data_IF_264900568214
#
_entry.id   IF_264900568214
#
_cell.length_a   1.000
_cell.length_b   1.000
_cell.length_c   1.000
_cell.angle_alpha   90.00
_cell.angle_beta   90.00
_cell.angle_gamma   90.00
#
_symmetry.space_group_name_H-M   'P 1'
#
loop_
_entity.id
_entity.type
_entity.pdbx_description
1 polymer ?
#
# COMPACT_ATOMS: atom_id res chain seq x y z
N UNK A 1 -17.36 6.36 11.18
CA UNK A 1 -17.75 7.00 9.64
C UNK A 1 -17.16 8.42 10.13
N UNK A 2 -15.96 8.71 9.45
CA UNK A 2 -15.85 9.84 9.28
C UNK A 2 -13.75 10.09 8.60
N UNK A 3 -13.94 11.85 8.29
CA UNK A 3 -12.55 11.27 7.53
C UNK A 3 -11.72 12.05 8.57
N UNK A 4 -9.85 11.88 8.57
CA UNK A 4 -9.45 12.09 9.43
C UNK A 4 -8.58 12.95 8.57
N UNK A 5 -7.27 13.66 9.75
CA UNK A 5 -6.08 14.59 9.40
C UNK A 5 -5.22 13.36 9.50
N UNK A 6 -4.24 13.34 8.64
CA UNK A 6 -2.78 12.75 8.69
C UNK A 6 -1.85 13.66 9.30
N UNK A 7 -0.80 13.73 10.41
CA UNK A 7 0.03 13.95 10.69
C UNK A 7 1.46 13.38 11.12
N UNK A 8 1.86 13.70 9.92
CA UNK A 8 3.70 12.87 9.68
C UNK A 8 4.57 13.81 9.73
N UNK A 9 5.35 13.15 11.00
CA UNK A 9 6.43 14.19 11.45
C UNK A 9 7.52 13.48 11.77
N UNK A 10 9.05 13.99 11.05
CA UNK A 10 10.31 13.31 11.99
C UNK A 10 10.32 13.80 12.94
N UNK A 11 10.87 12.91 14.02
CA UNK A 11 11.42 14.37 15.19
C UNK A 11 13.28 13.50 15.37
N UNK A 12 13.53 15.04 15.93
CA UNK A 12 15.05 14.22 16.83
C UNK A 12 14.76 13.53 17.86
N UNK A 13 15.55 12.15 17.68
CA UNK A 13 14.98 10.98 19.09
C UNK A 13 15.33 11.48 20.12
N UNK A 14 16.36 12.35 20.20
CA UNK A 14 17.03 13.08 21.90
C UNK A 14 16.29 13.88 22.07
N UNK A 15 15.97 15.08 21.10
CA UNK A 15 15.20 16.38 21.85
C UNK A 15 13.81 16.62 21.71
N UNK A 16 13.25 15.39 21.61
CA UNK A 16 12.14 15.71 20.78
C UNK A 16 11.18 16.10 19.93
N UNK A 17 12.36 17.63 19.75
CA UNK A 17 11.88 18.22 18.58
C UNK A 17 11.29 18.30 17.01
N UNK A 18 10.19 18.26 16.15
CA UNK A 18 10.15 18.37 14.89
C UNK A 18 11.37 19.01 14.45
N UNK A 19 11.80 17.80 13.64
CA UNK A 19 12.72 18.08 12.54
C UNK A 19 12.18 18.49 11.03
N UNK A 20 10.95 18.01 10.57
CA UNK A 20 9.83 18.42 9.71
C UNK A 20 8.73 17.93 10.00
N UNK A 21 7.37 18.31 9.02
CA UNK A 21 6.27 18.23 9.73
C UNK A 21 5.43 18.16 8.21
N UNK A 22 4.66 17.61 8.04
CA UNK A 22 3.55 17.55 6.80
C UNK A 22 2.15 16.95 7.43
N UNK A 23 1.20 18.46 7.64
CA UNK A 23 -0.41 18.10 7.97
C UNK A 23 -1.11 18.21 6.40
N UNK A 24 -1.52 16.75 6.16
CA UNK A 24 -2.93 16.48 5.05
C UNK A 24 -3.81 16.32 6.19
N UNK A 25 -5.02 17.46 5.21
CA UNK A 25 -6.36 17.48 5.99
C UNK A 25 -7.37 16.40 5.39
N UNK A 26 -8.29 15.32 6.41
CA UNK A 26 -8.87 14.71 5.53
C UNK A 26 -8.20 14.32 4.96
N UNK A 27 -6.96 13.41 5.17
CA UNK A 27 -6.23 12.51 3.97
C UNK A 27 -6.66 11.17 4.59
N UNK A 28 -7.24 10.24 5.27
CA UNK A 28 -7.89 9.19 5.16
C UNK A 28 -9.53 9.06 5.55
N UNK A 29 -10.55 8.88 4.60
CA UNK A 29 -11.67 8.51 4.17
C UNK A 29 -11.71 7.59 4.98
N UNK A 30 -12.77 7.33 6.50
CA UNK A 30 -13.83 6.27 6.74
C UNK A 30 -14.98 5.86 6.54
N UNK A 31 -15.33 5.34 5.85
CA UNK A 31 -16.61 4.89 5.11
C UNK A 31 -17.81 4.15 5.11
N UNK A 32 -18.14 2.83 4.13
CA UNK A 32 -18.02 2.10 4.14
C UNK A 32 -16.76 0.84 3.82
N UNK A 33 -15.94 1.64 3.55
CA UNK A 33 -14.53 1.49 3.10
C UNK A 33 -13.60 1.32 4.30
N UNK A 34 -13.93 0.42 5.32
CA UNK A 34 -13.68 1.13 6.97
C UNK A 34 -11.81 1.59 6.94
N UNK A 35 -11.38 2.74 7.74
CA UNK A 35 -10.40 2.43 8.14
C UNK A 35 -9.72 1.64 8.99
N UNK A 36 -9.10 0.83 9.01
CA UNK A 36 -8.68 -0.27 9.87
C UNK A 36 -7.43 -0.30 10.78
N UNK A 37 -6.24 0.71 10.11
CA UNK A 37 -4.74 0.70 10.73
C UNK A 37 -4.10 1.52 9.83
N UNK A 38 -3.10 1.94 10.75
CA UNK A 38 -2.14 2.47 10.52
C UNK A 38 -1.01 2.38 11.03
N UNK A 39 0.44 2.28 9.86
CA UNK A 39 1.49 1.61 10.46
C UNK A 39 3.01 2.29 9.95
N UNK A 40 4.15 2.65 10.22
CA UNK A 40 5.25 2.90 9.84
C UNK A 40 5.92 1.96 9.11
N UNK A 41 6.10 1.97 7.71
CA UNK A 41 7.05 1.67 7.20
C UNK A 41 8.63 1.59 6.75
N UNK A 42 9.52 1.26 7.56
CA UNK A 42 10.95 1.59 7.62
C UNK A 42 11.64 0.69 7.06
N UNK A 43 11.40 0.34 5.52
CA UNK A 43 12.37 -0.25 4.27
C UNK A 43 13.18 0.41 4.42
N UNK A 44 14.19 0.11 3.44
CA UNK A 44 15.47 0.74 3.26
C UNK A 44 15.60 1.36 1.59
N UNK A 45 13.90 2.36 1.51
CA UNK A 45 13.77 2.98 0.64
C UNK A 45 15.30 4.58 0.06
N UNK A 46 16.14 3.65 -0.34
CA UNK A 46 17.33 4.74 -1.03
C UNK A 46 17.54 5.12 -2.04
N UNK A 47 16.29 6.38 -2.05
CA UNK A 47 16.45 6.90 -3.23
C UNK A 47 17.23 7.58 -4.39
N UNK A 48 18.32 8.24 -3.81
CA UNK A 48 19.30 8.99 -4.26
C UNK A 48 20.51 8.91 -3.14
N UNK A 49 21.90 9.33 -3.41
CA UNK A 49 22.82 9.56 -2.44
C UNK A 49 22.66 10.54 -1.01
N UNK A 50 22.27 9.97 -0.09
CA UNK A 50 21.86 11.20 1.13
C UNK A 50 20.26 11.08 1.67
N UNK A 51 19.52 10.61 0.32
CA UNK A 51 18.00 10.73 0.41
C UNK A 51 17.52 9.48 0.51
N UNK A 52 16.83 9.30 1.85
CA UNK A 52 16.36 7.88 2.46
C UNK A 52 14.75 8.76 2.06
N UNK A 53 13.46 7.52 2.27
CA UNK A 53 12.60 7.62 2.40
C UNK A 53 11.96 6.43 3.16
N UNK A 54 11.13 6.90 3.79
CA UNK A 54 10.06 6.12 4.84
C UNK A 54 9.03 6.26 4.59
N UNK A 55 8.29 5.36 4.48
CA UNK A 55 6.20 4.74 4.84
C UNK A 55 5.69 4.96 5.66
N UNK A 56 4.31 5.87 4.84
CA UNK A 56 3.45 4.97 6.37
C UNK A 56 2.26 4.62 5.18
N UNK A 57 1.99 3.48 5.87
CA UNK A 57 0.83 2.34 5.51
C UNK A 57 -0.56 2.34 5.89
N UNK A 58 -1.49 3.04 5.53
CA UNK A 58 -2.66 2.86 6.00
C UNK A 58 -3.68 1.79 5.15
N UNK A 59 -4.23 1.20 6.48
CA UNK A 59 -5.42 0.29 5.80
C UNK A 59 -6.98 0.16 5.85
N UNK A 60 -7.43 -0.28 5.08
CA UNK A 60 -9.14 0.17 4.96
C UNK A 60 -9.73 -1.70 4.89
N UNK A 61 -10.75 -1.80 5.06
CA UNK A 61 -11.41 -3.12 4.72
C UNK A 61 -13.04 -2.42 4.97
N UNK A 62 -13.51 -3.39 4.06
CA UNK A 62 -15.08 -3.43 3.98
C UNK A 62 -15.49 -3.72 5.02
N UNK A 63 -17.54 -4.20 5.56
CA UNK A 63 -17.85 -5.01 6.27
C UNK A 63 -18.74 -6.13 5.56
N UNK A 64 -19.03 -6.54 4.03
CA UNK A 64 -19.58 -7.59 3.88
C UNK A 64 -18.61 -8.87 4.02
N UNK A 65 -19.07 -9.52 4.55
CA UNK A 65 -19.29 -10.94 4.62
C UNK A 65 -19.04 -12.14 3.39
N UNK A 66 -20.09 -11.44 2.37
CA UNK A 66 -20.52 -12.21 1.06
C UNK A 66 -19.08 -11.52 0.13
N UNK A 67 -19.03 -10.43 0.40
CA UNK A 67 -17.58 -9.61 -0.62
C UNK A 67 -16.45 -8.98 0.24
N UNK A 68 -15.91 -9.90 1.25
CA UNK A 68 -15.00 -9.50 1.55
C UNK A 68 -14.02 -8.95 0.96
N UNK A 69 -13.42 -7.93 1.46
CA UNK A 69 -12.70 -6.49 0.61
C UNK A 69 -11.47 -5.94 1.72
N UNK A 70 -10.20 -6.21 1.49
CA UNK A 70 -9.34 -4.75 2.31
C UNK A 70 -7.99 -4.66 1.48
N UNK A 71 -7.60 -3.58 1.75
CA UNK A 71 -6.73 -2.85 0.96
C UNK A 71 -5.44 -2.60 1.94
N UNK A 72 -4.13 -2.19 1.81
CA UNK A 72 -3.19 -1.74 2.54
C UNK A 72 -2.34 -0.37 1.36
N UNK A 73 -2.61 0.61 1.81
CA UNK A 73 -1.99 1.90 1.01
C UNK A 73 -0.71 1.98 1.36
N UNK A 74 0.51 2.06 0.49
CA UNK A 74 1.42 2.58 0.91
C UNK A 74 1.87 4.24 0.48
N UNK A 75 2.19 5.06 1.50
CA UNK A 75 3.03 6.82 0.94
C UNK A 75 4.16 6.66 1.41
N UNK A 76 4.87 7.12 0.57
CA UNK A 76 6.50 7.13 0.82
C UNK A 76 6.67 9.00 0.48
N UNK A 77 7.69 9.57 1.78
CA UNK A 77 8.18 10.55 2.63
C UNK A 77 9.61 10.57 2.05
N UNK A 78 9.64 11.65 1.85
CA UNK A 78 11.30 12.62 1.76
C UNK A 78 11.28 13.51 2.88
N UNK A 79 12.54 13.81 3.40
CA UNK A 79 13.08 15.11 4.00
C UNK A 79 13.92 15.57 3.20
N UNK A 80 13.69 16.63 2.59
CA UNK A 80 14.89 17.31 1.98
C UNK A 80 14.70 18.76 2.40
N UNK A 81 16.23 19.65 2.94
CA UNK A 81 16.52 21.07 2.91
C UNK A 81 14.93 21.37 4.29
N UNK A 82 14.92 20.43 5.62
CA UNK A 82 14.04 20.65 6.39
C UNK A 82 12.96 20.53 5.75
N UNK A 83 11.61 20.11 4.41
CA UNK A 83 11.05 19.87 4.58
C UNK A 83 10.35 18.21 4.28
N UNK A 84 9.45 18.22 4.69
CA UNK A 84 8.88 16.52 4.29
C UNK A 84 8.02 16.61 3.21
N UNK A 85 8.41 15.93 2.07
CA UNK A 85 7.75 15.95 0.95
C UNK A 85 7.15 14.29 0.26
N UNK A 86 5.77 13.93 0.24
CA UNK A 86 4.90 12.99 -0.08
C UNK A 86 5.89 12.58 -1.77
N UNK A 87 6.44 11.66 -1.91
CA UNK A 87 6.60 10.52 -3.31
C UNK A 87 6.02 9.47 -4.18
N UNK A 88 5.46 8.55 -2.63
CA UNK A 88 4.30 7.49 -3.28
C UNK A 88 3.11 8.84 -2.69
N UNK A 89 2.18 8.67 -3.41
CA UNK A 89 0.50 9.24 -3.76
C UNK A 89 -0.32 8.44 -2.74
N UNK A 90 0.05 6.85 -2.96
CA UNK A 90 -0.84 5.99 -2.79
C UNK A 90 -0.30 4.35 -3.87
N UNK A 91 0.25 4.03 -3.32
CA UNK A 91 0.45 2.84 -3.87
C UNK A 91 -0.49 1.64 -3.14
N UNK A 92 -1.11 0.44 -3.27
CA UNK A 92 -1.84 -0.65 -2.92
C UNK A 92 -0.92 -1.72 -3.01
N UNK A 93 -0.38 -1.95 -1.71
CA UNK A 93 0.45 -2.71 -1.46
C UNK A 93 0.13 -4.31 -0.67
N UNK A 94 -0.94 -4.37 -0.54
CA UNK A 94 -1.68 -5.68 -0.47
C UNK A 94 -3.09 -5.25 -0.08
N UNK A 95 -3.70 -6.00 -0.99
CA UNK A 95 -5.31 -6.15 -1.46
C UNK A 95 -6.04 -7.44 -1.22
N UNK A 96 -6.95 -7.74 -0.78
CA UNK A 96 -7.90 -9.19 -0.45
C UNK A 96 -8.93 -8.79 -1.10
N UNK A 97 -9.64 -9.94 -1.92
CA UNK A 97 -10.74 -9.55 -2.88
C UNK A 97 -11.81 -10.85 -2.40
N UNK A 98 -12.87 -10.92 -2.73
CA UNK A 98 -13.53 -12.36 -2.55
C UNK A 98 -15.33 -12.03 -2.55
N UNK A 99 -16.06 -13.13 -3.30
CA UNK A 99 -17.28 -13.60 -3.31
C UNK A 99 -17.77 -14.61 -2.62
N UNK A 100 -18.61 -14.22 -1.63
CA UNK A 100 -18.56 -15.74 -1.32
C UNK A 100 -20.30 -16.13 -0.59
N UNK A 101 -20.34 -17.27 -0.69
CA UNK A 101 -22.04 -17.74 -0.44
C UNK A 101 -22.44 -17.54 1.59
N UNK A 102 -21.33 -17.46 2.41
CA UNK A 102 -20.88 -17.27 3.47
C UNK A 102 -21.08 -18.69 4.44
N UNK A 103 -21.20 -19.79 3.60
CA UNK A 103 -21.32 -20.91 3.74
C UNK A 103 -20.14 -21.99 3.39
N UNK A 104 -19.77 -21.92 2.57
CA UNK A 104 -18.77 -22.60 1.38
C UNK A 104 -18.26 -22.12 0.15
N UNK A 105 -19.14 -22.09 -0.83
CA UNK A 105 -18.71 -21.71 -2.19
C UNK A 105 -18.45 -20.43 -2.49
N UNK A 106 -17.05 -20.37 -2.79
CA UNK A 106 -16.74 -18.77 -3.44
C UNK A 106 -15.30 -18.45 -4.28
N UNK A 107 -14.99 -17.79 -3.82
CA UNK A 107 -14.02 -16.85 -4.84
C UNK A 107 -12.82 -15.67 -3.91
N UNK A 108 -11.90 -15.80 -3.93
CA UNK A 108 -10.72 -15.32 -3.36
C UNK A 108 -9.70 -14.86 -4.31
N UNK A 109 -9.29 -13.63 -3.68
CA UNK A 109 -8.17 -13.43 -4.41
C UNK A 109 -7.09 -12.24 -3.60
N UNK A 110 -5.76 -12.68 -3.18
CA UNK A 110 -4.91 -11.50 -2.81
C UNK A 110 -3.91 -11.10 -3.61
N UNK A 111 -3.99 -9.98 -3.83
CA UNK A 111 -2.62 -9.17 -4.66
C UNK A 111 -1.27 -9.13 -3.06
N UNK A 112 -0.15 -8.90 -3.64
CA UNK A 112 1.18 -8.89 -2.63
C UNK A 112 1.90 -7.72 -3.10
N UNK A 113 2.32 -6.92 -2.90
CA UNK A 113 3.96 -6.10 -3.84
C UNK A 113 5.21 -5.73 -3.16
N UNK A 114 5.88 -6.51 -3.41
CA UNK A 114 7.06 -5.76 -3.00
C UNK A 114 7.51 -4.41 -3.88
N UNK A 115 8.42 -3.96 -2.87
CA UNK A 115 9.85 -2.65 -3.57
C UNK A 115 10.75 -2.89 -3.26
N UNK A 116 11.53 -2.71 -4.41
CA UNK A 116 12.73 -3.21 -4.72
C UNK A 116 13.26 -1.61 -4.94
N UNK A 117 14.42 -1.05 -4.95
CA UNK A 117 15.32 0.13 -5.63
C UNK A 117 16.04 -0.28 -6.87
N UNK A 118 15.57 0.12 -7.65
CA UNK A 118 16.17 -0.20 -9.24
C UNK A 118 17.73 0.69 -9.30
N UNK A 119 18.03 -0.16 -10.81
CA UNK A 119 19.54 0.57 -11.26
C UNK A 119 19.44 1.84 -11.95
N UNK A 120 18.35 2.26 -12.39
CA UNK A 120 17.85 3.22 -12.98
C UNK A 120 17.94 4.20 -12.21
N UNK A 121 17.53 5.38 -13.03
CA UNK A 121 17.23 6.72 -11.96
C UNK A 121 16.45 7.39 -13.01
N UNK A 122 15.34 8.09 -12.43
CA UNK A 122 14.78 9.76 -13.31
C UNK A 122 14.44 10.27 -12.49
N UNK A 123 14.74 11.83 -13.08
CA UNK A 123 14.57 12.80 -12.10
C UNK A 123 15.42 13.36 -11.15
N UNK A 124 16.43 12.10 -10.75
CA UNK A 124 17.51 12.21 -9.82
C UNK A 124 17.13 11.69 -8.54
N UNK A 125 16.29 10.65 -8.67
CA UNK A 125 15.80 9.09 -7.98
C UNK A 125 15.50 8.22 -8.58
N UNK A 126 16.34 6.78 -7.96
CA UNK A 126 16.10 5.54 -8.45
C UNK A 126 14.48 5.08 -8.89
N UNK A 127 14.67 4.63 -9.89
CA UNK A 127 13.20 3.74 -10.33
C UNK A 127 13.25 3.09 -9.40
N UNK A 128 11.74 2.52 -9.27
CA UNK A 128 11.60 1.65 -7.81
C UNK A 128 10.85 0.19 -8.88
N UNK A 129 11.44 -1.06 -8.73
CA UNK A 129 11.18 -2.38 -9.18
C UNK A 129 9.65 -2.76 -8.34
N UNK A 130 8.19 -2.93 -8.77
CA UNK A 130 7.05 -3.30 -8.11
C UNK A 130 7.07 -4.30 -8.39
N UNK A 131 7.42 -5.79 -7.61
CA UNK A 131 7.15 -6.93 -7.72
C UNK A 131 5.50 -7.56 -7.14
N UNK A 132 5.11 -7.35 -8.02
CA UNK A 132 3.47 -8.06 -7.94
C UNK A 132 3.51 -9.62 -7.62
N UNK A 133 2.73 -10.22 -6.93
CA UNK A 133 2.39 -11.21 -6.88
C UNK A 133 0.51 -11.24 -6.28
N UNK A 134 0.01 -12.05 -7.67
CA UNK A 134 -1.58 -12.02 -7.36
C UNK A 134 -1.91 -13.52 -7.19
N UNK A 135 -2.40 -14.03 -6.00
CA UNK A 135 -2.73 -15.43 -6.08
C UNK A 135 -4.85 -15.74 -6.06
N UNK A 136 -4.97 -16.49 -5.74
CA UNK A 136 -6.42 -16.62 -5.57
C UNK A 136 -6.59 -18.27 -5.17
N UNK A 137 -8.00 -18.37 -4.81
CA UNK A 137 -8.60 -19.66 -4.09
C UNK A 137 -10.06 -19.51 -4.68
N UNK A 138 -10.93 -20.88 -5.06
CA UNK A 138 -12.38 -20.92 -5.27
C UNK A 138 -12.16 -22.30 -4.36
N UNK A 139 -13.68 -22.28 -3.39
CA UNK A 139 -13.89 -23.37 -3.49
C UNK A 139 -15.20 -23.88 -3.06
N UNK A 140 -15.35 -24.67 -2.84
CA UNK A 140 -16.77 -25.71 -3.23
C UNK A 140 -17.42 -26.70 -2.31
N UNK A 141 -18.51 -27.04 -2.12
CA UNK A 141 -18.89 -27.84 -1.24
C UNK A 141 -18.59 -29.07 -2.26
N UNK A 142 -18.08 -30.32 -1.61
CA UNK A 142 -17.98 -31.50 -1.88
C UNK A 142 -18.08 -32.24 -0.83
N UNK A 143 -19.21 -33.41 -0.78
CA UNK A 143 -19.78 -34.70 -0.08
C UNK A 143 -19.63 -33.56 1.37
N UNK A 144 -20.52 -32.82 1.71
CA UNK A 144 -20.62 -32.57 2.87
C UNK A 144 -18.92 -31.68 3.04
N UNK A 145 -18.16 -31.88 2.68
CA UNK A 145 -16.89 -30.64 3.44
C UNK A 145 -16.81 -29.76 2.57
N UNK A 146 -15.92 -28.23 2.74
CA UNK A 146 -15.87 -27.55 2.26
C UNK A 146 -14.05 -27.27 1.75
N UNK A 147 -14.14 -27.47 0.17
CA UNK A 147 -12.73 -27.63 -0.51
C UNK A 147 -12.06 -26.98 -1.25
N UNK A 148 -11.38 -26.40 -0.73
CA UNK A 148 -10.59 -25.16 -1.50
C UNK A 148 -9.66 -25.75 -2.32
N UNK A 149 -8.93 -25.10 -3.76
CA UNK A 149 -8.56 -25.48 -4.46
C UNK A 149 -8.06 -23.91 -5.36
N UNK A 150 -6.46 -23.95 -4.79
CA UNK A 150 -5.63 -22.71 -5.08
C UNK A 150 -5.65 -22.68 -6.60
N UNK A 151 -5.53 -21.39 -6.90
CA UNK A 151 -4.76 -20.94 -8.56
C UNK A 151 -3.63 -21.03 -8.37
N UNK A 152 -3.07 -20.75 -9.47
CA UNK A 152 -1.28 -20.77 -10.00
C UNK A 152 -1.30 -19.14 -9.56
N UNK A 153 -0.26 -18.61 -9.24
CA UNK A 153 0.12 -17.46 -8.97
C UNK A 153 0.73 -17.09 -10.14
N UNK A 154 0.35 -15.29 -10.16
CA UNK A 154 0.87 -14.68 -11.53
C UNK A 154 1.51 -13.82 -10.59
N UNK A 155 2.60 -13.62 -11.49
CA UNK A 155 3.70 -12.33 -10.48
C UNK A 155 3.91 -11.60 -11.95
N UNK A 156 3.79 -10.41 -11.50
CA UNK A 156 4.43 -9.44 -13.00
C UNK A 156 5.16 -8.16 -11.83
N UNK A 157 6.29 -7.73 -12.77
CA UNK A 157 7.23 -6.77 -12.14
C UNK A 157 6.64 -5.43 -13.18
N UNK A 158 6.93 -4.20 -12.53
CA UNK A 158 6.26 -3.30 -13.33
C UNK A 158 7.51 -1.67 -12.69
N UNK A 159 7.74 -1.06 -12.98
CA UNK A 159 8.67 -0.04 -13.03
C UNK A 159 8.09 1.37 -12.95
N UNK A 160 7.64 1.96 -11.48
CA UNK A 160 7.78 3.29 -11.25
C UNK A 160 8.92 4.15 -11.25
N UNK A 161 8.31 5.24 -12.29
CA UNK A 161 9.51 6.56 -12.62
C UNK A 161 8.98 7.69 -11.70
N UNK A 162 10.10 8.33 -11.18
CA UNK A 162 10.22 9.04 -10.86
C UNK A 162 10.14 10.70 -11.59
N UNK A 163 8.97 11.45 -11.93
CA UNK A 163 8.33 12.67 -12.63
C UNK A 163 9.12 13.53 -12.21
N UNK A 164 9.77 13.86 -10.97
CA UNK A 164 10.64 14.97 -10.52
C UNK A 164 9.90 15.34 -9.51
N UNK A 165 8.49 14.74 -9.33
CA UNK A 165 7.55 15.37 -7.80
C UNK A 165 6.98 14.01 -7.21
N UNK A 166 6.62 12.66 -7.80
CA UNK A 166 6.10 11.65 -7.53
C UNK A 166 6.47 10.65 -8.10
N UNK A 167 6.47 9.21 -7.92
CA UNK A 167 6.25 8.43 -8.79
C UNK A 167 5.08 8.03 -9.05
N UNK A 168 5.60 7.97 -10.71
CA UNK A 168 3.79 7.07 -11.02
C UNK A 168 3.06 6.47 -10.91
N UNK A 169 2.11 5.98 -10.26
CA UNK A 169 1.64 4.64 -10.47
C UNK A 169 0.41 4.50 -10.79
N UNK A 170 0.45 3.50 -11.76
CA UNK A 170 -0.27 2.96 -12.93
C UNK A 170 -1.65 2.59 -12.14
N UNK A 171 -2.79 3.00 -12.44
CA UNK A 171 -4.20 3.07 -11.65
C UNK A 171 -4.66 1.82 -11.82
N UNK A 172 -4.10 0.60 -12.19
CA UNK A 172 -4.32 -0.97 -11.34
C UNK A 172 -3.22 -1.00 -9.80
N UNK A 173 -2.75 -0.33 -9.56
CA UNK A 173 -1.85 -0.74 -8.42
C UNK A 173 -2.02 0.46 -7.10
N UNK A 174 -3.96 1.90 -7.95
CA UNK A 174 -4.30 2.67 -6.72
C UNK A 174 -5.41 1.79 -6.21
N UNK A 175 -6.08 2.62 -4.50
CA UNK A 175 -6.61 2.04 -3.86
C UNK A 175 -8.22 2.68 -4.65
N UNK A 176 -9.14 1.97 -4.22
CA UNK A 176 -10.56 2.11 -4.61
C UNK A 176 -10.97 3.75 -3.92
#
# INVERSE_FOLDING_TARGET
MGDYDLDVMIVNSATRKPLARLLQKTAITSDAWRFSGITIDTARYRLAPGVRAFGVRISHSGSSRANPASDTTLYLYVQQQGTLRQVITGLVTSSTRGEWDTNCTGEFEQTERTIEIGKTVSHGFADLLVRTVTTGSRNSAENDECVETATAPVVTVDTLRYDGKTYVIPETMRGF
#
